data_IF_114112808728
#
_entry.id   IF_114112808728
#
_cell.length_a   1.000
_cell.length_b   1.000
_cell.length_c   1.000
_cell.angle_alpha   90.00
_cell.angle_beta   90.00
_cell.angle_gamma   90.00
#
_symmetry.space_group_name_H-M   'P 1'
#
loop_
_entity.id
_entity.type
_entity.pdbx_description
1 polymer ?
#
# COMPACT_ATOMS: atom_id res chain seq x y z
N UNK A 1 -34.41 -39.97 -46.81
CA UNK A 1 -33.98 -41.29 -46.40
C UNK A 1 -32.54 -41.28 -45.35
N UNK A 2 -32.61 -41.42 -44.25
CA UNK A 2 -31.68 -41.44 -43.04
C UNK A 2 -29.88 -41.37 -43.18
N UNK A 3 -29.92 -40.75 -42.71
CA UNK A 3 -28.78 -40.72 -41.21
C UNK A 3 -27.24 -41.31 -41.79
N UNK A 4 -26.46 -41.10 -40.84
CA UNK A 4 -25.67 -41.58 -40.16
C UNK A 4 -23.75 -42.20 -40.90
N UNK A 5 -22.78 -40.95 -40.30
CA UNK A 5 -21.90 -41.70 -39.67
C UNK A 5 -20.59 -40.91 -39.35
N UNK A 6 -20.35 -39.99 -38.54
CA UNK A 6 -19.08 -39.61 -38.25
C UNK A 6 -18.93 -38.79 -37.00
N UNK A 7 -19.83 -39.25 -35.68
CA UNK A 7 -19.86 -38.03 -34.62
C UNK A 7 -19.05 -39.34 -33.40
N UNK A 8 -18.27 -40.01 -33.82
CA UNK A 8 -16.99 -41.00 -32.90
C UNK A 8 -15.75 -39.91 -32.95
N UNK A 9 -15.18 -39.39 -33.91
CA UNK A 9 -13.91 -38.89 -34.15
C UNK A 9 -13.80 -37.76 -33.03
N UNK A 10 -15.07 -36.62 -32.94
CA UNK A 10 -15.06 -35.83 -32.00
C UNK A 10 -15.03 -35.89 -30.81
N UNK A 11 -14.95 -36.93 -30.71
CA UNK A 11 -15.26 -37.90 -29.21
C UNK A 11 -13.76 -37.69 -28.22
N UNK A 12 -13.07 -37.95 -29.05
CA UNK A 12 -11.45 -38.53 -28.32
C UNK A 12 -10.37 -37.29 -27.91
N UNK A 13 -10.85 -36.61 -28.78
CA UNK A 13 -10.15 -34.95 -28.58
C UNK A 13 -10.82 -34.03 -27.54
N UNK A 14 -12.15 -34.16 -27.05
CA UNK A 14 -12.67 -33.90 -26.16
C UNK A 14 -12.11 -34.13 -24.95
N UNK A 15 -12.24 -35.32 -24.66
CA UNK A 15 -11.75 -36.24 -23.40
C UNK A 15 -10.09 -36.22 -22.95
N UNK A 16 -9.50 -35.80 -23.58
CA UNK A 16 -7.64 -35.57 -23.34
C UNK A 16 -7.60 -34.25 -22.94
N UNK A 17 -8.57 -33.12 -22.73
CA UNK A 17 -8.70 -31.69 -22.19
C UNK A 17 -8.82 -31.78 -20.82
N UNK A 18 -10.02 -32.73 -20.85
CA UNK A 18 -10.57 -32.37 -19.42
C UNK A 18 -9.77 -32.87 -18.27
N UNK A 19 -8.69 -33.85 -18.56
CA UNK A 19 -8.04 -34.70 -17.58
C UNK A 19 -6.79 -33.78 -17.53
N UNK A 20 -6.43 -32.63 -17.80
CA UNK A 20 -5.06 -31.92 -17.41
C UNK A 20 -5.48 -30.75 -17.15
N UNK A 21 -7.02 -30.36 -17.09
CA UNK A 21 -6.94 -29.08 -15.86
C UNK A 21 -7.52 -29.81 -14.37
N UNK A 22 -6.94 -30.79 -14.11
CA UNK A 22 -6.96 -31.08 -12.14
C UNK A 22 -6.19 -31.41 -11.83
N UNK A 23 -4.98 -30.53 -12.29
CA UNK A 23 -3.27 -30.48 -11.76
C UNK A 23 -2.95 -28.87 -11.47
N UNK A 24 -3.65 -28.04 -11.78
CA UNK A 24 -3.72 -26.67 -11.72
C UNK A 24 -4.48 -25.93 -10.72
N UNK A 25 -3.94 -25.43 -9.82
CA UNK A 25 -5.18 -24.93 -8.43
C UNK A 25 -6.10 -24.13 -9.38
N UNK A 26 -7.29 -24.47 -8.66
CA UNK A 26 -8.47 -23.57 -8.49
C UNK A 26 -8.41 -21.92 -8.27
N UNK A 27 -7.72 -21.46 -10.17
CA UNK A 27 -8.43 -19.75 -10.19
C UNK A 27 -9.44 -19.61 -9.48
N UNK A 28 -10.02 -19.35 -8.41
CA UNK A 28 -10.91 -18.67 -7.76
C UNK A 28 -11.07 -17.07 -8.26
N UNK A 29 -12.03 -17.17 -9.27
CA UNK A 29 -12.30 -15.70 -9.69
C UNK A 29 -12.64 -14.89 -8.82
N UNK A 30 -12.17 -14.42 -8.26
CA UNK A 30 -12.65 -12.95 -6.45
C UNK A 30 -13.95 -12.62 -7.53
N UNK A 31 -14.87 -12.93 -6.80
CA UNK A 31 -16.12 -12.24 -6.99
C UNK A 31 -16.09 -11.12 -6.32
N UNK A 32 -16.40 -9.93 -7.61
CA UNK A 32 -15.89 -8.95 -6.88
C UNK A 32 -16.98 -7.98 -6.34
N UNK A 33 -17.58 -7.16 -5.55
CA UNK A 33 -18.40 -6.64 -4.26
C UNK A 33 -18.81 -5.33 -5.39
N UNK A 34 -20.18 -5.46 -5.93
CA UNK A 34 -20.30 -3.91 -6.53
C UNK A 34 -21.72 -3.67 -5.19
N UNK A 35 -21.58 -2.91 -4.68
CA UNK A 35 -21.71 -1.96 -4.15
C UNK A 35 -21.87 -0.43 -4.53
N UNK A 36 -23.19 -0.26 -6.12
CA UNK A 36 -23.10 0.76 -6.71
C UNK A 36 -22.13 0.59 -8.24
N UNK A 37 -21.31 1.54 -8.44
CA UNK A 37 -20.45 1.57 -9.74
C UNK A 37 -18.90 1.30 -9.75
N UNK A 38 -18.84 1.15 -8.13
CA UNK A 38 -17.24 0.81 -7.43
C UNK A 38 -17.24 -0.39 -7.02
N UNK A 39 -15.97 -0.91 -7.92
CA UNK A 39 -15.78 -2.82 -7.91
C UNK A 39 -14.68 -2.42 -6.72
N UNK A 40 -14.70 -3.21 -5.48
CA UNK A 40 -14.10 -3.20 -4.22
C UNK A 40 -13.32 -4.71 -5.02
N UNK A 41 -12.03 -4.68 -4.66
CA UNK A 41 -11.40 -5.94 -4.45
C UNK A 41 -12.25 -7.11 -3.29
N UNK A 42 -12.70 -7.91 -3.09
CA UNK A 42 -12.59 -8.66 -1.94
C UNK A 42 -11.41 -9.22 -1.32
N UNK A 43 -11.27 -8.63 -0.17
CA UNK A 43 -10.30 -8.95 1.10
C UNK A 43 -10.28 -10.50 1.13
N UNK A 44 -9.27 -11.12 0.87
CA UNK A 44 -9.61 -12.64 1.64
C UNK A 44 -9.63 -12.50 3.19
N UNK A 45 -10.09 -13.04 3.68
CA UNK A 45 -9.31 -13.53 5.45
C UNK A 45 -8.16 -13.07 5.85
N UNK A 46 -7.50 -12.34 6.77
CA UNK A 46 -6.03 -12.21 6.54
C UNK A 46 -5.36 -13.53 6.59
N UNK A 47 -4.06 -13.72 6.06
CA UNK A 47 -3.67 -14.89 5.94
C UNK A 47 -1.75 -14.35 6.52
N UNK A 48 -1.51 -15.56 7.37
CA UNK A 48 0.00 -15.08 7.44
C UNK A 48 0.37 -16.03 6.56
N UNK A 49 1.76 -14.95 6.21
CA UNK A 49 2.43 -15.80 4.71
C UNK A 49 4.25 -15.58 5.07
N UNK A 50 4.24 -14.99 6.32
CA UNK A 50 5.62 -15.45 6.97
C UNK A 50 5.49 -15.14 8.39
N UNK A 51 6.07 -16.68 9.02
CA UNK A 51 5.84 -16.87 10.12
C UNK A 51 7.09 -16.37 10.87
N UNK A 52 7.01 -16.61 12.44
CA UNK A 52 8.21 -16.08 13.15
C UNK A 52 9.37 -17.14 12.95
N UNK A 53 10.31 -16.97 13.03
CA UNK A 53 11.48 -17.95 13.08
C UNK A 53 11.93 -18.70 14.50
N UNK A 54 12.51 -20.10 14.65
CA UNK A 54 12.91 -20.82 15.85
C UNK A 54 13.33 -20.00 16.62
N UNK A 55 13.19 -20.73 17.96
CA UNK A 55 13.93 -19.91 19.33
C UNK A 55 15.15 -19.73 18.80
N UNK A 56 15.86 -18.13 19.28
CA UNK A 56 17.11 -17.68 19.48
C UNK A 56 17.69 -17.05 17.61
N UNK A 57 16.28 -17.44 16.96
CA UNK A 57 16.58 -16.40 15.41
C UNK A 57 16.39 -15.47 15.97
N UNK A 58 16.68 -14.22 14.88
CA UNK A 58 16.31 -12.99 14.90
C UNK A 58 15.00 -12.43 14.58
N UNK A 59 14.36 -13.50 14.37
CA UNK A 59 12.57 -13.40 14.04
C UNK A 59 12.15 -13.89 15.19
N UNK A 60 12.61 -14.18 16.12
CA UNK A 60 11.78 -15.83 16.82
C UNK A 60 10.69 -15.04 17.61
N UNK A 61 10.31 -13.91 17.60
CA UNK A 61 9.66 -12.98 18.60
C UNK A 61 8.00 -12.74 17.61
N UNK A 62 8.85 -11.59 16.19
CA UNK A 62 8.07 -11.22 15.47
C UNK A 62 8.82 -10.99 14.23
N UNK A 63 7.90 -11.18 13.17
CA UNK A 63 8.43 -10.74 12.13
C UNK A 63 6.77 -9.71 11.27
N UNK A 64 7.90 -8.58 10.52
CA UNK A 64 6.97 -7.31 10.46
C UNK A 64 7.79 -7.30 9.14
N UNK A 65 7.00 -5.97 8.61
CA UNK A 65 7.16 -5.17 7.15
C UNK A 65 7.73 -6.65 6.26
N UNK A 66 6.95 -6.66 5.24
CA UNK A 66 7.36 -7.07 3.98
C UNK A 66 7.80 -6.28 3.06
N UNK A 67 8.78 -5.84 2.34
CA UNK A 67 9.36 -5.40 1.22
C UNK A 67 9.72 -6.03 0.24
N UNK A 68 9.14 -6.42 -1.10
CA UNK A 68 9.18 -7.34 -2.42
C UNK A 68 9.76 -6.39 -3.38
N UNK A 69 10.48 -7.26 -3.84
CA UNK A 69 11.37 -6.88 -5.25
C UNK A 69 10.89 -8.22 -6.25
N UNK A 70 10.56 -7.96 -7.32
CA UNK A 70 11.12 -9.41 -8.37
C UNK A 70 12.15 -8.99 -9.14
N UNK A 71 13.13 -10.04 -9.02
CA UNK A 71 14.47 -10.09 -9.17
C UNK A 71 14.25 -11.18 -10.45
N UNK A 72 13.95 -12.10 -10.54
CA UNK A 72 13.84 -13.54 -11.15
C UNK A 72 15.08 -14.27 -11.07
N UNK A 73 15.63 -14.29 -10.05
CA UNK A 73 17.09 -14.91 -9.63
C UNK A 73 17.11 -16.02 -8.66
N UNK A 74 18.02 -16.81 -9.08
CA UNK A 74 17.84 -18.67 -8.00
C UNK A 74 17.26 -18.99 -7.71
N UNK A 75 16.03 -19.45 -9.42
CA UNK A 75 14.71 -20.04 -9.28
C UNK A 75 13.81 -19.25 -8.39
N UNK A 76 13.78 -18.21 -8.05
CA UNK A 76 12.62 -17.13 -7.40
C UNK A 76 12.59 -16.01 -8.19
N UNK A 77 11.04 -15.66 -8.38
CA UNK A 77 10.91 -14.74 -9.19
C UNK A 77 10.54 -13.42 -8.10
N UNK A 78 10.06 -13.72 -6.75
CA UNK A 78 10.06 -12.61 -6.00
C UNK A 78 10.92 -12.75 -4.91
N UNK A 79 11.59 -11.72 -4.11
CA UNK A 79 12.91 -11.82 -3.28
C UNK A 79 12.24 -10.63 -2.52
N UNK A 80 11.58 -11.02 -1.20
CA UNK A 80 11.04 -10.34 0.19
C UNK A 80 11.97 -10.06 0.90
N UNK A 81 12.30 -8.94 1.37
CA UNK A 81 12.71 -8.56 3.06
C UNK A 81 12.08 -7.97 3.96
N UNK A 82 12.27 -8.72 5.20
CA UNK A 82 11.22 -8.84 6.08
C UNK A 82 11.79 -7.63 7.40
N UNK A 83 11.29 -7.35 8.58
CA UNK A 83 11.77 -6.94 9.54
C UNK A 83 11.34 -8.03 10.36
N UNK A 84 12.94 -8.46 11.32
CA UNK A 84 12.66 -9.50 12.35
C UNK A 84 13.10 -9.16 13.56
N UNK A 85 12.62 -9.19 14.92
CA UNK A 85 12.66 -9.33 16.32
C UNK A 85 13.07 -10.41 17.15
N UNK A 86 14.34 -10.31 17.98
CA UNK A 86 14.47 -11.61 18.50
C UNK A 86 14.96 -10.97 20.04
N UNK A 87 14.73 -11.76 20.89
CA UNK A 87 15.04 -11.76 22.35
C UNK A 87 14.28 -10.11 22.90
N UNK A 88 14.53 -9.78 23.88
CA UNK A 88 14.62 -8.14 24.36
C UNK A 88 15.32 -6.78 23.69
N UNK A 89 15.69 -6.79 22.77
CA UNK A 89 16.19 -6.13 21.99
C UNK A 89 14.66 -4.57 21.18
N UNK A 90 15.18 -3.63 21.52
CA UNK A 90 14.02 -2.88 20.57
C UNK A 90 14.59 -2.66 19.54
N UNK A 91 16.11 -3.07 18.68
CA UNK A 91 16.39 -3.05 17.18
C UNK A 91 15.75 -4.38 16.93
N UNK A 92 15.79 -4.34 15.78
CA UNK A 92 15.45 -4.99 14.79
C UNK A 92 16.17 -5.09 13.50
N UNK A 93 16.24 -6.57 13.20
CA UNK A 93 16.73 -6.94 11.70
C UNK A 93 16.30 -7.22 10.64
N UNK A 94 16.67 -7.41 9.50
CA UNK A 94 16.08 -7.40 8.03
C UNK A 94 16.69 -8.97 7.65
N UNK A 95 15.41 -9.65 7.35
CA UNK A 95 15.68 -10.95 7.00
C UNK A 95 15.74 -11.12 5.59
N UNK A 96 15.52 -12.02 4.92
CA UNK A 96 14.80 -12.48 3.47
C UNK A 96 14.34 -13.63 3.13
N UNK A 97 13.59 -13.65 2.21
CA UNK A 97 12.58 -14.49 2.04
C UNK A 97 12.68 -14.67 0.55
N UNK A 98 11.71 -16.00 -0.19
CA UNK A 98 11.70 -15.84 -1.51
C UNK A 98 10.19 -16.63 -2.00
N UNK A 99 9.63 -16.20 -3.19
CA UNK A 99 8.30 -16.45 -3.08
C UNK A 99 8.41 -16.77 -4.57
N UNK A 100 7.24 -17.51 -5.43
CA UNK A 100 7.02 -17.29 -6.98
C UNK A 100 5.86 -17.25 -7.22
N UNK A 101 4.72 -16.97 -5.87
CA UNK A 101 3.42 -16.79 -6.29
C UNK A 101 3.22 -16.07 -4.88
N UNK A 102 3.67 -15.53 -4.54
CA UNK A 102 3.19 -14.01 -3.29
C UNK A 102 2.69 -14.94 -2.48
N UNK A 103 2.11 -16.40 -2.10
CA UNK A 103 1.81 -16.80 -1.06
C UNK A 103 2.26 -17.67 -0.37
N UNK A 104 3.20 -18.24 -1.31
CA UNK A 104 4.02 -19.43 -0.01
C UNK A 104 5.61 -18.74 0.04
N UNK A 105 6.08 -18.98 1.20
CA UNK A 105 7.39 -18.24 1.40
C UNK A 105 8.32 -18.86 1.98
N UNK A 106 9.68 -18.98 1.13
CA UNK A 106 10.91 -19.69 2.00
C UNK A 106 11.80 -18.93 2.48
N UNK A 107 11.81 -18.93 3.53
CA UNK A 107 13.19 -17.78 4.55
C UNK A 107 14.77 -18.55 3.81
N UNK A 108 15.18 -17.15 3.36
CA UNK A 108 16.71 -18.04 3.83
C UNK A 108 17.30 -18.49 4.34
N UNK A 109 17.75 -17.59 5.61
CA UNK A 109 18.13 -18.35 6.89
C UNK A 109 17.30 -17.67 8.26
N UNK A 110 18.20 -18.25 9.56
CA UNK A 110 17.89 -17.82 10.81
C UNK A 110 18.60 -16.80 10.57
N UNK A 111 19.35 -16.41 10.25
CA UNK A 111 20.54 -14.89 10.72
C UNK A 111 19.86 -14.02 9.54
N UNK A 112 20.28 -12.91 9.95
CA UNK A 112 19.64 -11.46 9.43
C UNK A 112 20.89 -11.37 8.20
N UNK A 113 19.98 -10.90 7.04
CA UNK A 113 21.05 -10.12 5.90
C UNK A 113 21.27 -8.78 6.40
N UNK A 114 20.83 -8.07 7.25
CA UNK A 114 21.41 -6.52 7.99
C UNK A 114 20.85 -6.58 9.39
N UNK A 115 21.95 -6.22 9.67
CA UNK A 115 21.45 -6.43 11.47
C UNK A 115 21.03 -4.55 11.57
N UNK A 116 20.33 -4.74 12.49
CA UNK A 116 19.96 -3.14 13.67
C UNK A 116 19.47 -2.23 12.30
N UNK A 117 19.08 -2.26 11.48
CA UNK A 117 17.75 -2.01 10.36
C UNK A 117 16.53 -2.01 10.48
N UNK A 118 15.53 -1.41 10.58
CA UNK A 118 14.29 -1.27 11.26
C UNK A 118 13.53 -0.80 9.99
N UNK A 119 12.27 -1.20 9.07
CA UNK A 119 12.17 -1.14 8.58
C UNK A 119 12.13 -0.63 6.81
N UNK A 120 12.80 -1.68 6.44
CA UNK A 120 13.53 -1.31 5.15
C UNK A 120 12.86 -1.80 3.84
N UNK A 121 12.73 -0.38 3.12
CA UNK A 121 12.16 -0.58 2.11
C UNK A 121 13.52 -0.95 0.73
N UNK A 122 12.76 -1.81 0.30
CA UNK A 122 14.39 -2.22 -1.39
C UNK A 122 13.60 -1.66 -2.48
N UNK A 123 14.48 -1.55 -3.18
CA UNK A 123 14.33 -1.01 -4.76
C UNK A 123 15.27 -1.70 -5.32
N UNK A 124 15.70 -2.26 -6.84
CA UNK A 124 16.19 -2.41 -7.74
C UNK A 124 16.44 -1.56 -8.74
N UNK A 125 17.81 -1.39 -8.60
CA UNK A 125 18.68 -0.04 -9.83
C UNK A 125 19.27 -0.38 -10.51
N UNK A 126 19.32 -1.29 -12.08
CA UNK A 126 20.30 -1.49 -12.63
C UNK A 126 20.76 -2.90 -12.39
N UNK A 127 19.97 -3.35 -11.98
CA UNK A 127 20.20 -4.51 -11.21
C UNK A 127 21.09 -5.03 -9.60
N UNK A 128 21.07 -3.43 -9.17
CA UNK A 128 21.82 -3.58 -7.70
C UNK A 128 20.46 -3.02 -6.60
N UNK A 129 20.52 -3.94 -5.64
CA UNK A 129 19.14 -3.99 -4.89
C UNK A 129 19.83 -2.80 -4.18
N UNK A 130 19.01 -1.77 -3.82
CA UNK A 130 18.90 -0.69 -2.83
C UNK A 130 17.77 -0.99 -1.51
N UNK A 131 18.59 -0.84 -0.20
CA UNK A 131 17.92 -1.10 0.99
C UNK A 131 17.65 0.33 1.88
N UNK A 132 16.53 1.20 1.81
CA UNK A 132 16.52 2.25 2.97
C UNK A 132 15.80 1.76 4.27
N UNK A 133 17.10 2.00 5.16
CA UNK A 133 16.21 1.49 6.24
C UNK A 133 16.14 2.43 7.79
N UNK A 134 15.82 2.31 8.98
CA UNK A 134 15.79 3.37 9.93
C UNK A 134 17.35 2.46 10.95
N UNK A 135 17.69 3.17 11.06
CA UNK A 135 18.91 3.33 12.31
C UNK A 135 18.64 4.08 13.76
N UNK A 136 18.71 3.22 14.72
CA UNK A 136 18.78 4.01 16.01
C UNK A 136 17.28 4.33 16.26
N UNK A 137 16.46 3.74 16.14
CA UNK A 137 15.39 3.18 16.67
C UNK A 137 14.58 3.61 18.22
N UNK A 138 14.46 4.61 18.87
CA UNK A 138 14.13 4.80 20.15
C UNK A 138 14.81 5.89 20.92
N UNK A 139 16.26 6.26 20.03
CA UNK A 139 17.03 7.60 20.15
C UNK A 139 16.61 8.47 18.56
N UNK A 140 17.95 9.66 18.50
CA UNK A 140 18.72 10.30 17.64
C UNK A 140 18.11 9.00 16.31
N UNK A 141 16.96 8.99 15.24
CA UNK A 141 16.73 8.60 14.54
C UNK A 141 17.57 8.98 13.49
N UNK A 142 17.63 7.90 12.22
CA UNK A 142 18.02 8.12 10.95
C UNK A 142 17.87 7.42 9.35
N UNK A 143 17.86 7.82 8.85
CA UNK A 143 17.89 6.53 7.23
C UNK A 143 18.78 6.57 6.51
N UNK A 144 19.47 5.14 6.65
CA UNK A 144 20.29 4.81 5.61
C UNK A 144 20.41 4.27 4.37
N UNK A 145 20.98 4.32 3.54
CA UNK A 145 21.11 3.56 2.35
C UNK A 145 22.15 2.26 1.94
N UNK A 146 21.81 1.41 1.80
CA UNK A 146 22.57 0.11 2.14
C UNK A 146 22.37 0.01 0.28
N UNK A 147 23.27 -1.16 0.21
CA UNK A 147 23.61 -2.08 -1.76
C UNK A 147 24.15 -3.05 -1.30
N UNK A 148 23.58 -4.11 -2.25
CA UNK A 148 23.60 -5.63 -2.53
C UNK A 148 23.65 -6.04 -4.32
N UNK A 149 24.85 -6.61 -4.81
CA UNK A 149 24.33 -7.27 -6.03
C UNK A 149 23.94 -8.57 -6.15
N UNK A 150 24.53 -9.50 -4.72
CA UNK A 150 23.83 -10.28 -4.61
C UNK A 150 22.36 -10.54 -4.16
N UNK A 151 21.62 -9.98 -3.14
CA UNK A 151 20.73 -9.41 -2.27
C UNK A 151 20.89 -9.80 -1.35
N UNK A 152 21.86 -10.59 -0.72
CA UNK A 152 22.29 -11.03 0.23
C UNK A 152 23.36 -10.05 1.33
N UNK A 153 24.58 -9.66 0.28
CA UNK A 153 25.48 -9.02 0.93
C UNK A 153 25.54 -7.76 1.04
N UNK A 154 24.92 -7.03 1.71
CA UNK A 154 24.55 -5.38 1.95
C UNK A 154 26.07 -4.80 2.78
N UNK A 155 26.09 -3.53 1.68
CA UNK A 155 26.97 -2.42 1.94
C UNK A 155 26.56 -1.09 2.61
N UNK A 156 26.40 -0.69 3.35
CA UNK A 156 26.04 0.55 3.90
C UNK A 156 27.05 1.38 3.38
N UNK A 157 26.20 2.23 2.15
CA UNK A 157 26.72 3.51 1.72
C UNK A 157 26.70 5.04 1.75
N UNK A 158 25.87 5.50 3.32
CA UNK A 158 25.87 6.11 4.40
C UNK A 158 24.30 6.36 4.36
N UNK A 159 23.99 7.93 5.13
CA UNK A 159 23.18 8.62 5.72
C UNK A 159 22.20 9.55 4.68
N UNK A 160 20.72 9.10 4.33
CA UNK A 160 20.12 9.52 3.41
C UNK A 160 18.57 11.19 4.18
N UNK A 161 18.71 10.46 5.54
CA UNK A 161 17.81 11.31 6.35
C UNK A 161 18.76 11.28 7.33
N UNK A 162 19.11 12.21 7.89
CA UNK A 162 19.57 12.27 8.74
C UNK A 162 19.38 12.80 10.14
N UNK A 163 19.32 12.35 11.05
CA UNK A 163 18.79 12.41 12.36
C UNK A 163 18.81 13.87 12.92
N UNK A 164 17.81 14.51 13.35
CA UNK A 164 17.75 15.46 14.15
C UNK A 164 16.44 15.65 14.88
N UNK A 165 17.08 16.51 16.63
CA UNK A 165 16.41 16.56 17.60
C UNK A 165 15.39 17.21 17.65
N UNK A 166 15.17 18.12 16.42
CA UNK A 166 13.91 19.05 16.19
C UNK A 166 14.26 18.97 14.48
N UNK A 167 12.94 19.11 13.75
CA UNK A 167 12.97 19.83 12.59
C UNK A 167 11.73 20.56 12.49
N UNK A 168 11.71 21.83 12.30
CA UNK A 168 10.94 22.80 11.34
C UNK A 168 10.68 22.10 10.07
N UNK A 169 11.64 21.81 9.91
CA UNK A 169 10.98 21.26 7.76
C UNK A 169 11.58 19.92 7.82
N UNK A 170 10.78 18.84 7.66
CA UNK A 170 10.80 17.21 7.56
C UNK A 170 10.98 17.11 5.74
N UNK A 171 11.60 17.90 5.48
CA UNK A 171 11.42 17.78 3.70
C UNK A 171 12.93 18.39 3.43
N UNK A 172 14.25 18.96 3.72
CA UNK A 172 14.96 19.47 4.25
C UNK A 172 16.33 18.60 3.31
N UNK A 173 16.23 19.12 1.86
CA UNK A 173 17.07 18.39 0.82
C UNK A 173 16.36 17.85 0.13
N UNK A 174 15.15 17.75 -0.02
CA UNK A 174 14.05 16.89 -0.96
C UNK A 174 13.29 17.83 -1.41
N UNK A 175 12.50 17.99 -3.00
CA UNK A 175 11.89 18.34 -3.12
C UNK A 175 10.54 17.83 -3.20
N UNK A 176 9.22 18.79 -2.55
CA UNK A 176 8.00 17.83 -2.62
C UNK A 176 7.49 17.87 -3.71
N UNK A 177 6.95 16.78 -4.10
CA UNK A 177 6.15 16.62 -5.47
C UNK A 177 4.93 17.80 -4.55
N UNK A 178 4.53 18.78 -5.17
CA UNK A 178 2.99 19.17 -5.33
C UNK A 178 1.80 18.69 -5.13
N UNK A 179 1.15 18.88 -4.74
CA UNK A 179 -0.37 18.49 -4.12
C UNK A 179 0.03 16.71 -4.04
N UNK A 180 1.14 16.33 -3.29
CA UNK A 180 1.30 15.10 -2.95
C UNK A 180 1.53 14.74 -1.77
N UNK A 181 0.03 15.16 -0.41
CA UNK A 181 -0.06 14.54 0.76
C UNK A 181 -0.01 13.08 0.76
N UNK A 182 0.70 12.41 1.20
CA UNK A 182 0.60 11.25 1.08
C UNK A 182 0.18 10.36 2.30
N UNK A 183 0.79 11.08 3.70
CA UNK A 183 -0.30 10.70 4.32
C UNK A 183 -1.13 12.02 5.61
N UNK A 184 -2.05 11.84 6.31
CA UNK A 184 -2.38 12.58 7.33
C UNK A 184 -1.99 12.00 8.92
N UNK A 185 -2.52 12.48 9.52
CA UNK A 185 -2.61 12.14 11.06
C UNK A 185 -3.04 11.23 11.35
N UNK A 186 -2.40 10.21 12.33
CA UNK A 186 -3.07 8.42 12.57
C UNK A 186 -2.61 8.05 11.31
N UNK A 187 -2.20 8.22 10.25
CA UNK A 187 -1.67 7.09 9.55
C UNK A 187 -0.59 6.78 9.40
N UNK A 188 -0.21 5.46 9.29
CA UNK A 188 0.70 4.62 9.20
C UNK A 188 1.38 3.69 8.56
N UNK A 189 2.37 3.47 8.34
CA UNK A 189 2.92 1.66 7.58
C UNK A 189 2.74 1.88 6.24
N UNK A 190 2.94 3.00 5.31
CA UNK A 190 2.95 3.28 4.15
C UNK A 190 3.60 2.26 3.64
N UNK A 191 3.34 1.94 2.63
CA UNK A 191 3.92 0.58 2.09
C UNK A 191 3.71 0.85 0.35
N UNK A 192 5.12 1.58 0.01
CA UNK A 192 4.95 2.39 -1.57
C UNK A 192 5.22 1.13 -2.33
N UNK A 193 4.84 1.23 -3.57
CA UNK A 193 5.58 0.54 -4.80
C UNK A 193 5.40 1.34 -6.60
N UNK A 194 6.66 1.38 -6.69
CA UNK A 194 7.03 1.97 -8.28
C UNK A 194 6.65 1.16 -9.08
N UNK A 195 5.59 1.06 -9.91
CA UNK A 195 5.68 0.46 -11.31
C UNK A 195 4.84 1.68 -12.39
N UNK A 196 5.47 1.67 -13.62
CA UNK A 196 5.05 2.54 -14.70
C UNK A 196 5.10 3.64 -14.51
N UNK A 197 5.80 4.16 -13.80
CA UNK A 197 6.49 5.69 -13.25
C UNK A 197 4.53 6.40 -12.57
N UNK A 198 4.47 5.07 -11.51
CA UNK A 198 3.73 4.89 -10.55
C UNK A 198 3.52 4.44 -9.17
N UNK A 199 3.73 5.66 -8.40
CA UNK A 199 3.33 5.56 -7.04
C UNK A 199 2.13 4.59 -6.82
N UNK A 200 1.78 3.51 -5.57
CA UNK A 200 1.09 2.71 -5.70
C UNK A 200 1.06 2.55 -4.28
N UNK A 201 0.74 3.37 -3.22
CA UNK A 201 0.49 2.95 -2.32
C UNK A 201 -0.30 2.53 -1.17
N UNK A 202 0.00 1.59 -0.63
CA UNK A 202 -1.30 0.88 0.95
C UNK A 202 -0.55 1.20 2.21
N UNK A 203 -1.64 2.37 2.73
CA UNK A 203 -1.09 2.71 4.59
C UNK A 203 -2.82 1.63 5.37
N UNK A 204 -2.21 2.27 6.05
CA UNK A 204 -3.46 2.06 7.54
C UNK A 204 -3.50 3.39 8.13
N UNK A 205 -5.14 3.41 7.99
CA UNK A 205 -5.42 4.57 9.64
C UNK A 205 -5.89 4.19 10.74
N UNK A 206 -5.71 4.21 11.57
CA UNK A 206 -6.20 4.16 12.72
C UNK A 206 -6.94 4.97 13.64
N UNK A 207 -8.16 4.47 13.46
CA UNK A 207 -9.57 5.52 13.90
C UNK A 207 -9.78 5.46 15.45
N UNK A 208 -9.98 6.59 16.07
CA UNK A 208 -10.52 6.45 17.53
C UNK A 208 -10.35 5.42 18.47
N UNK A 209 -11.31 4.90 17.88
CA UNK A 209 -11.89 3.43 19.01
C UNK A 209 -10.39 2.52 18.32
N UNK A 210 -9.51 2.86 18.00
CA UNK A 210 -8.29 1.72 17.63
C UNK A 210 -8.51 0.63 16.69
N UNK A 211 -9.51 0.88 16.21
CA UNK A 211 -9.86 0.24 14.54
C UNK A 211 -9.21 0.44 13.37
N UNK A 212 -7.77 -0.52 12.99
CA UNK A 212 -7.15 -0.12 11.88
C UNK A 212 -7.98 -0.63 10.44
N UNK A 213 -7.77 0.38 9.69
CA UNK A 213 -8.39 0.66 7.94
C UNK A 213 -7.05 0.46 7.11
N UNK A 214 -7.27 -0.50 5.83
CA UNK A 214 -6.16 -0.03 4.96
C UNK A 214 -6.67 0.71 3.91
N UNK A 215 -6.07 1.72 3.20
CA UNK A 215 -6.35 2.71 2.52
C UNK A 215 -4.99 2.77 0.92
N UNK A 216 -5.73 2.48 -0.21
CA UNK A 216 -4.76 2.74 -0.98
C UNK A 216 -4.58 4.29 -2.11
N UNK A 217 -3.85 4.44 -1.95
CA UNK A 217 -2.99 5.84 -3.06
C UNK A 217 -2.30 5.58 -4.09
N UNK A 218 -2.91 6.20 -5.25
CA UNK A 218 -1.90 5.98 -6.66
C UNK A 218 -1.37 7.46 -6.93
N UNK A 219 -0.18 7.83 -6.92
CA UNK A 219 0.58 8.62 -8.32
C UNK A 219 1.18 9.10 -9.17
N UNK A 220 0.68 9.89 -10.22
CA UNK A 220 1.96 9.43 -11.23
C UNK A 220 2.45 10.08 -11.36
N UNK A 221 4.06 10.35 -11.15
CA UNK A 221 5.13 11.31 -11.29
C UNK A 221 5.11 12.39 -12.37
N UNK A 222 4.89 11.81 -13.50
CA UNK A 222 4.23 12.64 -14.88
C UNK A 222 3.44 13.56 -14.75
N UNK A 223 2.53 13.61 -13.77
CA UNK A 223 0.93 13.88 -13.78
C UNK A 223 1.37 15.35 -13.43
N UNK A 224 1.41 16.20 -14.55
CA UNK A 224 1.27 18.14 -14.08
C UNK A 224 -0.32 18.36 -13.53
N UNK A 225 -0.93 17.25 -13.90
CA UNK A 225 -2.33 17.54 -13.68
C UNK A 225 -2.24 18.18 -11.96
N UNK A 226 -3.59 18.53 -11.35
CA UNK A 226 -4.05 19.45 -10.32
C UNK A 226 -5.19 18.71 -9.64
N UNK A 227 -5.73 18.34 -8.20
CA UNK A 227 -7.11 18.00 -7.84
C UNK A 227 -7.07 19.31 -7.25
N UNK A 228 -8.43 20.47 -7.12
CA UNK A 228 -8.90 21.77 -6.30
C UNK A 228 -10.01 21.32 -6.15
N UNK A 229 -10.35 21.58 -4.68
CA UNK A 229 -11.28 21.16 -4.17
C UNK A 229 -12.28 22.53 -3.91
N UNK A 230 -13.64 23.00 -4.09
CA UNK A 230 -13.26 24.05 -4.01
C UNK A 230 -13.57 24.53 -2.42
N UNK A 231 -14.04 23.54 -1.41
CA UNK A 231 -14.00 23.93 0.14
C UNK A 231 -12.89 23.33 0.74
N UNK A 232 -11.82 23.24 0.90
CA UNK A 232 -10.75 22.13 1.50
C UNK A 232 -11.36 22.18 2.90
N UNK A 233 -11.78 22.52 3.98
CA UNK A 233 -12.15 22.08 4.81
C UNK A 233 -13.78 22.71 5.09
N UNK A 234 -14.74 22.32 6.06
CA UNK A 234 -15.74 22.60 6.42
C UNK A 234 -16.30 22.18 7.57
N UNK A 235 -17.06 22.95 8.76
CA UNK A 235 -17.57 22.95 9.74
C UNK A 235 -19.40 22.23 9.16
N UNK A 236 -19.68 21.08 10.06
CA UNK A 236 -20.95 20.54 9.44
C UNK A 236 -21.54 20.06 11.28
N UNK A 237 -22.96 20.50 10.92
CA UNK A 237 -23.90 19.98 12.29
C UNK A 237 -23.79 18.23 12.30
N UNK A 238 -24.22 17.75 13.10
CA UNK A 238 -24.27 16.66 12.64
C UNK A 238 -26.02 16.15 12.06
N UNK A 239 -25.40 14.95 11.16
CA UNK A 239 -26.66 14.56 10.29
C UNK A 239 -26.86 15.89 9.12
N UNK A 240 -25.96 17.10 9.07
CA UNK A 240 -26.03 17.78 7.95
C UNK A 240 -25.26 17.23 6.66
N UNK A 241 -25.06 17.60 5.78
CA UNK A 241 -24.29 17.24 4.52
C UNK A 241 -23.87 18.18 3.78
N UNK A 242 -22.94 18.16 3.14
CA UNK A 242 -21.97 18.37 2.24
C UNK A 242 -22.00 17.99 0.91
N UNK A 243 -22.36 18.96 -0.18
CA UNK A 243 -21.58 18.47 -1.86
C UNK A 243 -20.30 18.83 -1.78
N UNK A 244 -19.63 17.22 -1.70
CA UNK A 244 -18.07 17.90 -2.21
C UNK A 244 -18.06 18.22 -4.02
N UNK A 245 -17.40 19.18 -3.91
CA UNK A 245 -16.77 19.54 -5.49
C UNK A 245 -15.36 19.40 -5.26
N UNK A 246 -14.90 18.72 -6.60
CA UNK A 246 -13.47 17.84 -6.84
C UNK A 246 -12.67 18.67 -8.80
N UNK A 247 -12.35 19.48 -8.80
CA UNK A 247 -12.02 20.20 -10.10
C UNK A 247 -10.79 19.46 -10.47
N UNK A 248 -10.32 19.00 -11.48
CA UNK A 248 -8.75 18.22 -12.16
C UNK A 248 -8.34 19.48 -13.14
N UNK A 249 -7.07 20.24 -12.73
CA UNK A 249 -6.74 21.39 -13.19
C UNK A 249 -5.76 20.44 -14.60
N UNK A 250 -5.41 20.61 -15.64
CA UNK A 250 -4.78 20.00 -16.51
C UNK A 250 -3.34 20.94 -16.88
N UNK A 251 -2.22 20.40 -17.40
CA UNK A 251 -1.46 20.67 -17.50
C UNK A 251 -1.10 22.37 -18.44
N UNK A 252 -2.56 22.38 -19.37
CA UNK A 252 -2.82 23.38 -20.32
C UNK A 252 -3.77 24.79 -19.63
N UNK A 253 -4.08 24.04 -18.15
CA UNK A 253 -4.80 24.96 -17.59
C UNK A 253 -6.66 24.55 -17.91
N UNK A 254 -6.89 23.77 -18.55
CA UNK A 254 -8.39 23.17 -18.78
C UNK A 254 -9.07 22.72 -17.11
N UNK A 255 -10.11 22.67 -17.35
CA UNK A 255 -10.43 22.51 -15.64
C UNK A 255 -11.98 21.37 -16.48
N UNK A 256 -11.43 20.42 -15.53
CA UNK A 256 -12.93 19.12 -15.39
C UNK A 256 -13.32 19.07 -14.33
N UNK A 257 -14.95 19.23 -14.04
CA UNK A 257 -15.31 18.68 -12.77
C UNK A 257 -15.56 17.12 -12.71
N UNK A 258 -14.77 16.55 -12.01
CA UNK A 258 -14.55 15.14 -11.44
C UNK A 258 -15.05 14.63 -10.45
N UNK A 259 -16.57 15.56 -9.93
CA UNK A 259 -16.87 15.00 -8.48
C UNK A 259 -17.31 13.79 -7.93
N UNK A 260 -17.63 13.37 -9.29
CA UNK A 260 -18.46 12.19 -9.69
C UNK A 260 -17.51 10.57 -10.19
N UNK A 261 -16.63 11.25 -11.33
CA UNK A 261 -15.46 10.39 -11.31
C UNK A 261 -14.45 9.91 -10.25
N UNK A 262 -14.46 10.69 -9.66
CA UNK A 262 -13.14 10.68 -8.47
C UNK A 262 -13.17 9.73 -7.39
N UNK A 263 -11.83 8.62 -6.86
CA UNK A 263 -12.19 7.52 -5.98
C UNK A 263 -12.21 8.99 -4.81
N UNK A 264 -12.50 8.45 -3.61
CA UNK A 264 -13.29 9.49 -2.42
C UNK A 264 -12.92 7.95 -1.13
N UNK A 265 -11.95 8.27 0.00
CA UNK A 265 -12.10 7.82 1.55
C UNK A 265 -12.11 9.05 2.65
N UNK A 266 -12.44 8.14 3.61
CA UNK A 266 -12.76 9.33 4.84
C UNK A 266 -11.71 8.69 5.51
N UNK A 267 -11.20 9.56 6.80
CA UNK A 267 -10.52 8.94 7.98
C UNK A 267 -11.19 8.56 8.89
N UNK A 268 -12.85 8.62 8.88
CA UNK A 268 -13.46 7.74 10.10
C UNK A 268 -14.80 7.89 9.39
N UNK A 269 -15.28 7.12 8.83
CA UNK A 269 -16.55 6.52 8.82
C UNK A 269 -17.98 6.99 9.86
N UNK A 270 -17.58 6.95 10.82
CA UNK A 270 -17.95 7.32 12.56
C UNK A 270 -18.45 8.41 12.28
N UNK A 271 -17.57 9.50 12.02
CA UNK A 271 -17.22 10.76 11.91
C UNK A 271 -17.94 11.43 10.62
N UNK A 272 -17.79 11.43 9.86
CA UNK A 272 -18.29 11.73 8.53
C UNK A 272 -17.74 10.57 6.99
N UNK A 273 -19.15 10.50 6.47
CA UNK A 273 -19.12 9.18 5.02
C UNK A 273 -19.17 10.36 4.07
N UNK A 274 -18.60 9.78 2.89
CA UNK A 274 -18.81 10.41 1.61
C UNK A 274 -19.30 9.27 0.68
N UNK A 275 -20.11 9.73 -0.02
CA UNK A 275 -21.24 8.98 -0.84
C UNK A 275 -21.46 9.61 -2.11
N UNK A 276 -21.17 9.27 -3.55
CA UNK A 276 -21.77 9.96 -4.97
C UNK A 276 -21.26 11.06 -4.32
N UNK A 277 -20.28 12.09 -3.86
CA UNK A 277 -20.00 13.29 -3.91
C UNK A 277 -20.85 13.93 -2.73
N UNK A 278 -21.55 13.60 -2.05
CA UNK A 278 -22.14 14.10 -0.75
C UNK A 278 -21.36 13.50 0.67
N UNK A 279 -21.11 13.83 1.16
CA UNK A 279 -20.18 13.82 2.43
C UNK A 279 -21.80 14.53 3.60
N UNK A 280 -21.49 13.46 4.19
CA UNK A 280 -22.44 13.36 5.64
C UNK A 280 -21.78 13.15 6.68
N UNK A 281 -22.05 14.26 8.07
CA UNK A 281 -22.08 14.30 9.27
C UNK A 281 -22.29 13.67 10.09
N UNK A 282 -21.77 12.90 10.97
CA UNK A 282 -22.27 11.69 11.89
C UNK A 282 -22.58 12.10 13.68
N UNK A 283 -21.44 12.37 13.37
CA UNK A 283 -20.83 12.28 14.85
C UNK A 283 -19.81 13.03 15.06
N UNK A 284 -19.36 13.87 15.82
CA UNK A 284 -18.89 15.21 16.57
C UNK A 284 -17.77 14.26 16.42
N UNK A 285 -16.54 15.52 16.16
CA UNK A 285 -15.36 15.32 15.85
C UNK A 285 -14.82 15.28 14.32
N UNK A 286 -13.30 15.26 14.19
CA UNK A 286 -12.81 15.48 12.49
C UNK A 286 -12.59 14.34 11.77
N UNK A 287 -13.12 14.36 10.33
CA UNK A 287 -12.83 13.42 9.52
C UNK A 287 -12.34 14.37 8.68
N UNK A 288 -10.96 13.07 7.90
CA UNK A 288 -10.45 13.98 6.39
C UNK A 288 -11.00 13.08 5.32
N UNK A 289 -11.53 13.96 4.32
CA UNK A 289 -12.20 13.12 3.17
C UNK A 289 -11.16 13.57 2.16
N UNK A 290 -10.27 12.21 1.56
CA UNK A 290 -9.30 12.38 0.76
C UNK A 290 -9.73 11.86 -0.61
N UNK A 291 -9.59 12.69 -1.94
CA UNK A 291 -10.25 12.49 -3.30
C UNK A 291 -9.17 12.63 -3.92
N UNK A 292 -8.88 11.41 -5.04
CA UNK A 292 -8.33 10.98 -5.80
C UNK A 292 -8.74 10.66 -7.67
N UNK A 293 -8.17 11.70 -8.69
CA UNK A 293 -8.43 11.62 -9.56
C UNK A 293 -7.38 11.82 -10.91
N UNK A 294 -6.98 10.19 -11.90
CA UNK A 294 -5.83 10.67 -12.83
C UNK A 294 -4.37 11.46 -12.20
N UNK A 295 -4.15 10.43 -11.50
CA UNK A 295 -2.66 10.49 -10.60
C UNK A 295 -2.76 11.78 -9.83
N UNK A 296 -3.72 12.57 -9.23
CA UNK A 296 -3.25 13.30 -7.96
C UNK A 296 -4.72 13.40 -7.06
N UNK A 297 -4.54 13.85 -5.54
CA UNK A 297 -5.30 13.75 -4.73
C UNK A 297 -5.40 15.07 -3.74
N UNK A 298 -6.30 15.01 -3.58
CA UNK A 298 -6.92 16.31 -2.73
C UNK A 298 -7.28 15.93 -1.31
N UNK A 299 -7.09 16.61 -0.54
CA UNK A 299 -7.74 16.23 1.25
C UNK A 299 -9.07 17.68 1.75
N UNK A 300 -9.86 17.19 2.11
CA UNK A 300 -10.64 18.31 2.78
C UNK A 300 -10.86 17.42 4.57
N UNK A 301 -10.87 18.42 4.77
CA UNK A 301 -10.97 18.77 6.44
C UNK A 301 -12.63 19.07 7.05
N UNK A 302 -13.23 17.96 7.67
CA UNK A 302 -14.35 17.94 8.03
C UNK A 302 -14.69 17.87 9.65
N UNK A 303 -14.74 18.98 10.25
CA UNK A 303 -14.71 18.81 11.53
C UNK A 303 -16.77 18.83 11.78
N UNK A 304 -17.41 18.02 12.43
CA UNK A 304 -18.38 17.85 12.81
C UNK A 304 -18.60 18.41 13.83
N UNK A 305 -19.95 19.19 14.57
CA UNK A 305 -19.89 19.88 16.02
C UNK A 305 -21.48 19.65 16.22
N UNK A 306 -21.59 19.25 17.50
CA UNK A 306 -22.58 19.12 18.21
C UNK A 306 -24.24 19.74 17.71
N UNK A 307 -25.38 19.40 17.67
CA UNK A 307 -26.54 20.35 17.14
C UNK A 307 -26.45 20.85 18.64
N UNK A 308 -26.52 22.03 18.83
CA UNK A 308 -26.97 23.01 19.99
C UNK A 308 -28.19 22.46 20.13
N UNK A 309 -28.12 22.12 21.86
CA UNK A 309 -29.49 21.88 22.01
C UNK A 309 -30.39 23.02 22.89
#
# INVERSE_FOLDING_TARGET
MRFRNDIAKVKKFFLALLAMALLSGLFLVRVAYTRGDVKYYSLSSPQVIINNGPIGSFDNLRTHTLSIVELNKNGYRFWGYYTGRGGNKINTDMGLAYSNDLINWVKEDISPVVKNLRWGAVVVVDGVINMFGTRNYGGDTYIVRSTSEDGKNFKEQGIVVPSVSFSDNPIRGFEPVDNNRILVDNDACFFPYLFDNQLNGVYSHRYENSTWELFRMTHNFDSKNQIKLEEPAADLMINMTKQLTANLILPDGAVKKVTTAATRATSDNSIATVRKGIITAKKEGTAVITVSFGGVSATEYINVKSTET
#
